data_IF_345547036080
#
_entry.id   IF_345547036080
#
_cell.length_a   1.000
_cell.length_b   1.000
_cell.length_c   1.000
_cell.angle_alpha   90.00
_cell.angle_beta   90.00
_cell.angle_gamma   90.00
#
_symmetry.space_group_name_H-M   'P 1'
#
loop_
_entity.id
_entity.type
_entity.pdbx_description
1 polymer ?
#
# COMPACT_ATOMS: atom_id res chain seq x y z
N UNK A 1 6.77 8.41 -8.89
CA UNK A 1 5.73 9.05 -9.08
C UNK A 1 7.13 10.55 -9.39
N UNK A 2 6.55 10.93 -10.58
CA UNK A 2 7.66 12.07 -11.38
C UNK A 2 6.33 13.31 -11.57
N UNK A 3 6.24 14.14 -10.58
CA UNK A 3 5.16 15.82 -10.98
C UNK A 3 6.73 16.71 -11.78
N UNK A 4 6.07 17.13 -12.63
CA UNK A 4 6.43 18.60 -13.63
C UNK A 4 5.55 19.85 -12.77
N UNK A 5 5.73 20.91 -12.16
CA UNK A 5 5.33 21.94 -11.89
C UNK A 5 5.25 22.96 -13.23
N UNK A 6 4.01 23.91 -13.75
CA UNK A 6 4.45 24.23 -15.12
C UNK A 6 4.12 26.18 -14.59
N UNK A 7 5.12 26.78 -15.12
CA UNK A 7 4.69 28.38 -14.83
C UNK A 7 5.09 28.91 -15.68
N UNK A 8 4.08 29.71 -16.60
CA UNK A 8 4.74 30.59 -17.54
C UNK A 8 4.53 29.63 -18.92
N UNK A 9 3.41 28.53 -19.30
CA UNK A 9 4.34 27.00 -19.99
C UNK A 9 5.33 26.62 -19.70
N UNK A 10 6.19 26.61 -18.93
CA UNK A 10 7.52 26.42 -18.81
C UNK A 10 7.61 25.11 -18.37
N UNK A 11 8.15 23.59 -17.76
CA UNK A 11 8.39 23.12 -17.19
C UNK A 11 9.77 24.31 -15.53
N UNK A 12 9.15 24.31 -13.98
CA UNK A 12 9.92 24.91 -13.85
C UNK A 12 10.71 23.80 -12.26
N UNK A 13 9.43 22.92 -12.03
CA UNK A 13 10.49 22.38 -10.97
C UNK A 13 9.96 21.15 -11.03
N UNK A 14 11.00 20.13 -10.95
CA UNK A 14 10.26 18.58 -11.04
C UNK A 14 10.40 17.77 -10.03
N UNK A 15 9.61 16.98 -9.07
CA UNK A 15 9.10 16.66 -8.03
C UNK A 15 9.24 14.99 -8.77
N UNK A 16 10.46 14.36 -7.88
CA UNK A 16 10.48 12.52 -7.86
C UNK A 16 9.74 12.22 -6.21
N UNK A 17 9.16 11.25 -6.81
CA UNK A 17 8.58 10.43 -5.25
C UNK A 17 8.94 9.06 -5.15
N UNK A 18 9.57 8.57 -4.50
CA UNK A 18 9.31 6.88 -4.81
C UNK A 18 9.70 6.12 -3.55
N UNK A 19 9.40 4.73 -3.53
CA UNK A 19 9.71 3.95 -2.24
C UNK A 19 10.62 3.66 -2.13
N UNK A 20 11.29 3.39 -1.01
CA UNK A 20 12.47 3.08 -0.56
C UNK A 20 12.31 1.84 -0.40
N UNK A 21 13.60 1.09 -0.57
CA UNK A 21 13.49 -0.33 -0.29
C UNK A 21 13.49 -0.72 1.38
N UNK A 22 12.88 -1.69 2.09
CA UNK A 22 12.45 -2.08 3.58
C UNK A 22 14.25 -1.82 4.10
N UNK A 23 14.16 -1.03 4.99
CA UNK A 23 15.39 -1.05 5.52
C UNK A 23 14.98 -0.43 7.22
N UNK A 24 16.18 -0.67 7.76
CA UNK A 24 16.05 0.01 9.32
C UNK A 24 15.97 1.43 9.59
N UNK A 25 15.90 2.30 8.53
CA UNK A 25 15.03 4.15 8.83
C UNK A 25 13.63 3.23 8.54
N UNK A 26 12.94 4.31 9.60
CA UNK A 26 11.45 4.66 9.59
C UNK A 26 10.81 5.16 8.00
N UNK A 27 11.70 5.88 7.37
CA UNK A 27 11.06 6.22 6.36
C UNK A 27 10.63 5.64 5.50
N UNK A 28 9.91 5.28 4.73
CA UNK A 28 9.22 4.68 3.63
C UNK A 28 9.20 4.70 2.14
N UNK A 29 9.56 6.18 2.20
CA UNK A 29 9.74 7.03 1.06
C UNK A 29 10.48 8.03 0.34
N UNK A 30 11.38 8.46 -0.46
CA UNK A 30 12.20 9.40 -0.87
C UNK A 30 11.10 10.64 -1.42
N UNK A 31 11.49 11.89 -1.36
CA UNK A 31 10.93 13.36 -2.02
C UNK A 31 12.03 13.66 -2.31
N UNK A 32 12.02 14.17 -3.45
CA UNK A 32 12.84 15.46 -3.89
C UNK A 32 12.96 15.71 -5.09
N UNK A 33 13.17 17.37 -5.10
CA UNK A 33 12.82 18.48 -6.03
C UNK A 33 13.64 19.10 -7.06
N UNK A 34 13.89 19.08 -8.10
CA UNK A 34 14.71 19.54 -9.03
C UNK A 34 14.54 20.34 -9.83
N UNK A 35 15.60 21.47 -9.71
CA UNK A 35 15.38 22.75 -10.50
C UNK A 35 15.50 22.17 -12.23
N UNK A 36 15.95 21.12 -12.39
CA UNK A 36 16.29 20.86 -14.29
C UNK A 36 16.31 19.55 -14.46
N UNK A 37 15.86 19.36 -15.58
CA UNK A 37 15.72 17.83 -15.88
C UNK A 37 16.61 17.02 -16.00
N UNK A 38 17.92 17.69 -16.58
CA UNK A 38 19.21 16.91 -16.19
C UNK A 38 19.46 16.11 -14.97
N UNK A 39 18.95 16.81 -13.71
CA UNK A 39 19.66 16.57 -12.46
C UNK A 39 18.54 15.21 -11.89
N UNK A 40 17.19 14.70 -12.70
CA UNK A 40 16.65 13.74 -13.01
C UNK A 40 17.75 12.13 -13.13
N UNK A 41 17.44 11.21 -12.82
CA UNK A 41 17.75 9.96 -13.09
C UNK A 41 17.97 9.63 -14.58
N UNK A 42 19.09 9.65 -15.22
CA UNK A 42 19.11 9.74 -16.58
C UNK A 42 18.49 8.96 -17.20
N UNK A 43 18.63 7.24 -16.53
CA UNK A 43 17.69 6.24 -17.05
C UNK A 43 16.82 5.41 -16.11
N UNK A 44 15.36 6.79 -15.88
CA UNK A 44 14.24 6.23 -15.05
C UNK A 44 13.78 4.78 -15.36
N UNK A 45 14.40 4.14 -16.49
CA UNK A 45 13.03 2.67 -16.43
C UNK A 45 14.24 1.73 -15.90
N UNK A 46 15.43 1.74 -15.93
CA UNK A 46 16.84 0.90 -14.68
C UNK A 46 16.59 1.30 -14.13
N UNK A 47 16.42 2.63 -13.22
CA UNK A 47 15.88 3.30 -11.95
C UNK A 47 14.85 2.77 -11.34
N UNK A 48 13.62 2.98 -11.73
CA UNK A 48 12.56 2.07 -11.41
C UNK A 48 12.72 0.51 -10.94
N UNK A 49 13.44 -0.28 -12.15
CA UNK A 49 13.60 -1.40 -12.42
C UNK A 49 13.95 -2.18 -11.11
N UNK A 50 15.70 -1.51 -11.05
CA UNK A 50 16.58 -1.67 -10.02
C UNK A 50 15.49 -1.72 -8.86
N UNK A 51 14.87 -0.72 -8.14
CA UNK A 51 14.25 -0.55 -7.02
C UNK A 51 13.33 -1.17 -6.54
N UNK A 52 12.63 -1.57 -7.69
CA UNK A 52 11.50 -2.41 -7.67
C UNK A 52 11.56 -3.81 -7.40
N UNK A 53 13.29 -4.44 -7.98
CA UNK A 53 13.51 -5.58 -7.95
C UNK A 53 14.13 -5.87 -6.52
N UNK A 54 14.80 -4.40 -5.71
CA UNK A 54 15.17 -4.71 -4.45
C UNK A 54 14.63 -4.92 -3.49
N UNK A 55 13.21 -4.12 -3.45
CA UNK A 55 12.09 -4.18 -2.97
C UNK A 55 11.15 -5.17 -2.58
N UNK A 56 11.08 -5.72 -3.77
CA UNK A 56 11.33 -7.51 -3.72
C UNK A 56 11.01 -8.80 -3.40
N UNK A 57 13.05 -8.26 -3.54
CA UNK A 57 14.06 -9.51 -3.00
C UNK A 57 13.81 -9.44 -1.52
N UNK A 58 13.52 -7.90 -0.78
CA UNK A 58 13.39 -8.10 0.66
C UNK A 58 12.37 -8.48 1.21
N UNK A 59 11.47 -8.14 0.21
CA UNK A 59 10.18 -8.79 0.59
C UNK A 59 9.98 -10.09 0.81
N UNK A 60 10.68 -10.70 -0.46
CA UNK A 60 10.45 -12.14 -0.17
C UNK A 60 11.32 -12.94 0.66
N UNK A 61 12.79 -12.27 1.24
CA UNK A 61 13.15 -12.50 2.40
C UNK A 61 12.73 -12.45 4.04
N UNK A 62 11.66 -11.54 3.99
CA UNK A 62 10.98 -11.25 5.44
C UNK A 62 9.96 -12.36 5.11
N UNK A 63 9.06 -12.78 4.09
CA UNK A 63 8.56 -13.95 4.08
C UNK A 63 8.94 -15.27 4.05
N UNK A 64 9.99 -15.81 3.86
CA UNK A 64 10.86 -17.07 4.28
C UNK A 64 10.95 -16.64 5.73
N UNK A 65 10.49 -15.87 6.42
CA UNK A 65 10.62 -16.07 7.88
C UNK A 65 9.57 -16.16 8.63
N UNK A 66 8.53 -16.21 8.10
CA UNK A 66 7.12 -16.61 8.79
C UNK A 66 6.14 -17.78 8.00
N UNK A 67 4.73 -17.50 8.42
CA UNK A 67 4.01 -18.08 6.99
C UNK A 67 3.96 -17.92 5.85
N UNK A 68 3.61 -19.03 5.46
CA UNK A 68 3.44 -18.89 3.88
C UNK A 68 2.84 -17.60 3.22
N UNK A 69 1.82 -17.22 3.74
CA UNK A 69 0.72 -15.78 3.35
C UNK A 69 0.55 -15.27 4.31
N UNK A 70 0.35 -13.81 4.00
CA UNK A 70 1.00 -12.78 4.79
C UNK A 70 -0.28 -12.02 4.25
N UNK A 71 -1.18 -11.17 5.43
CA UNK A 71 -2.34 -10.76 5.26
C UNK A 71 -2.13 -9.10 6.12
N UNK A 72 -3.26 -7.99 4.73
CA UNK A 72 -3.43 -6.77 6.09
C UNK A 72 -4.69 -6.91 6.36
N UNK A 73 -5.30 -6.78 7.61
CA UNK A 73 -7.03 -7.05 7.63
C UNK A 73 -7.47 -5.33 7.31
N UNK A 74 -8.84 -4.91 7.16
CA UNK A 74 -9.69 -3.90 6.89
C UNK A 74 -10.78 -4.31 6.99
N UNK A 75 -10.71 -3.19 8.14
CA UNK A 75 -12.49 -2.95 8.76
C UNK A 75 -12.65 -1.37 7.86
N UNK A 76 -13.72 -1.49 7.54
CA UNK A 76 -14.46 -0.16 6.64
C UNK A 76 -16.06 -0.17 7.33
N UNK A 77 -15.80 0.87 8.31
CA UNK A 77 -17.42 1.02 8.99
C UNK A 77 -17.43 2.06 9.74
N UNK A 78 -18.82 2.52 10.28
CA UNK A 78 -19.00 3.87 10.78
C UNK A 78 -19.18 3.52 12.77
N UNK A 79 -19.00 1.78 12.83
CA UNK A 79 -19.38 1.54 14.44
C UNK A 79 -18.39 1.63 15.74
N UNK A 80 -17.87 2.95 14.93
CA UNK A 80 -16.82 2.98 16.01
C UNK A 80 -15.15 2.34 15.85
N UNK A 81 -14.25 2.53 16.09
CA UNK A 81 -12.65 2.45 16.59
C UNK A 81 -12.91 0.92 16.98
N UNK A 82 -13.31 0.82 18.79
CA UNK A 82 -13.85 -0.36 19.14
C UNK A 82 -14.41 -1.36 19.15
N UNK A 83 -15.35 -1.46 18.10
CA UNK A 83 -16.07 -2.42 17.52
C UNK A 83 -15.05 -2.61 16.06
N UNK A 84 -14.65 -2.06 15.77
CA UNK A 84 -13.66 -2.42 14.50
C UNK A 84 -12.99 -3.17 14.98
N UNK A 85 -12.18 -2.68 16.24
CA UNK A 85 -10.76 -3.56 16.99
C UNK A 85 -11.28 -4.91 17.30
N UNK A 86 -12.53 -4.96 17.86
CA UNK A 86 -13.12 -6.30 18.17
C UNK A 86 -12.95 -7.10 16.68
N UNK A 87 -14.15 -6.88 16.07
CA UNK A 87 -13.92 -7.55 14.69
C UNK A 87 -13.10 -8.30 14.34
N UNK A 88 -12.20 -6.88 14.31
CA UNK A 88 -10.28 -7.51 13.38
C UNK A 88 -9.30 -8.60 14.15
N UNK A 89 -9.93 -8.24 15.39
CA UNK A 89 -9.31 -9.29 16.55
C UNK A 89 -9.81 -10.76 16.63
N UNK A 90 -10.94 -10.94 15.97
CA UNK A 90 -11.47 -12.05 15.73
C UNK A 90 -11.44 -12.03 14.19
N UNK A 91 -11.16 -11.73 13.23
CA UNK A 91 -10.87 -11.47 12.07
C UNK A 91 -9.09 -12.93 11.91
N UNK A 92 -8.31 -11.75 12.76
CA UNK A 92 -6.94 -12.10 12.62
C UNK A 92 -7.17 -13.81 13.54
N UNK A 93 -7.81 -14.25 14.54
CA UNK A 93 -7.55 -15.63 14.80
C UNK A 93 -8.22 -16.66 13.86
N UNK A 94 -9.13 -16.25 12.75
CA UNK A 94 -9.41 -17.10 11.24
C UNK A 94 -8.21 -16.92 10.80
N UNK A 95 -7.85 -15.83 10.54
CA UNK A 95 -6.50 -16.02 9.42
C UNK A 95 -5.32 -16.73 9.76
N UNK A 96 -5.34 -16.65 11.35
CA UNK A 96 -4.05 -17.79 11.91
C UNK A 96 -4.42 -19.12 11.87
N UNK A 97 -5.70 -19.37 12.13
CA UNK A 97 -5.96 -20.79 11.95
C UNK A 97 -6.10 -21.04 10.28
N UNK A 98 -5.88 -20.27 9.61
CA UNK A 98 -5.71 -20.78 8.34
C UNK A 98 -4.37 -20.41 7.55
N UNK A 99 -3.42 -20.56 8.64
CA UNK A 99 -1.65 -20.12 8.23
C UNK A 99 -1.47 -19.07 7.24
N UNK A 100 -2.37 -17.59 8.08
CA UNK A 100 -2.14 -16.58 7.40
C UNK A 100 -1.30 -15.56 8.34
N UNK A 101 -0.37 -15.06 8.35
CA UNK A 101 0.04 -13.79 9.40
C UNK A 101 -0.21 -12.71 8.59
N UNK A 102 -0.85 -12.06 10.06
CA UNK A 102 -1.58 -10.71 9.78
C UNK A 102 -0.49 -9.92 10.27
N UNK A 103 0.11 -8.89 9.41
CA UNK A 103 0.83 -7.88 9.57
C UNK A 103 0.10 -6.65 9.78
N UNK A 104 -0.84 -6.34 9.67
CA UNK A 104 -1.21 -4.64 9.82
C UNK A 104 -3.05 -5.27 9.94
N UNK A 105 -3.08 -4.13 11.00
CA UNK A 105 -4.76 -4.24 10.74
C UNK A 105 -5.15 -2.40 11.24
N UNK A 106 -6.12 -2.63 10.17
CA UNK A 106 -6.55 -1.07 9.23
C UNK A 106 -7.96 -0.66 9.50
N UNK A 107 -8.32 0.31 10.53
CA UNK A 107 -9.81 0.42 10.91
C UNK A 107 -10.25 1.54 9.53
N UNK A 108 -10.85 1.88 9.07
CA UNK A 108 -10.63 3.38 7.70
C UNK A 108 -12.34 3.68 8.51
N UNK A 109 -12.73 5.11 9.20
CA UNK A 109 -13.99 5.16 9.29
C UNK A 109 -14.93 5.61 8.23
N UNK A 110 -15.54 5.21 7.84
CA UNK A 110 -16.68 6.01 6.71
C UNK A 110 -17.90 5.57 6.92
N UNK A 111 -18.41 6.53 6.49
CA UNK A 111 -19.82 6.77 6.51
C UNK A 111 -21.08 6.37 5.83
N UNK A 112 -20.66 5.90 4.71
CA UNK A 112 -21.15 5.68 3.08
C UNK A 112 -20.17 4.32 2.75
N UNK A 113 -20.30 3.94 2.05
CA UNK A 113 -19.53 2.73 1.66
C UNK A 113 -19.17 2.90 0.13
N UNK A 114 -18.11 3.10 -0.58
CA UNK A 114 -17.95 3.24 -1.88
C UNK A 114 -18.05 2.18 -2.54
N UNK A 115 -19.05 2.81 -3.72
CA UNK A 115 -20.15 1.50 -4.30
C UNK A 115 -18.68 0.66 -4.90
N UNK A 116 -17.58 1.40 -5.51
CA UNK A 116 -16.23 0.67 -6.34
C UNK A 116 -15.40 -0.39 -5.75
N UNK A 117 -15.21 0.50 -4.16
CA UNK A 117 -13.99 -0.13 -3.89
C UNK A 117 -13.73 -0.53 -1.63
N UNK A 118 -15.83 -0.42 -1.60
CA UNK A 118 -15.94 0.19 -0.27
C UNK A 118 -15.26 1.02 0.50
N UNK A 119 -14.34 1.63 0.17
CA UNK A 119 -13.28 2.48 0.85
C UNK A 119 -12.73 3.76 -0.27
N UNK A 120 -12.28 4.57 0.54
CA UNK A 120 -12.16 5.82 -1.03
C UNK A 120 -10.86 5.01 -2.09
N UNK A 121 -11.17 5.33 -3.01
CA UNK A 121 -9.70 4.77 -4.37
C UNK A 121 -8.14 5.45 -3.99
N UNK A 122 -8.10 6.93 -2.49
CA UNK A 122 -6.62 7.03 -1.88
C UNK A 122 -6.09 6.19 -1.35
N UNK A 123 -7.05 6.12 -0.22
CA UNK A 123 -7.09 4.67 1.08
C UNK A 123 -6.80 3.52 0.82
N UNK A 124 -7.35 3.06 -0.46
CA UNK A 124 -6.73 1.85 -1.08
C UNK A 124 -5.47 1.63 -1.48
N UNK A 125 -4.95 2.62 -2.33
CA UNK A 125 -3.93 2.88 -2.74
C UNK A 125 -2.71 2.75 -1.44
N UNK A 126 -3.13 3.51 -0.26
CA UNK A 126 -1.98 3.54 0.58
C UNK A 126 -1.93 2.53 1.39
N UNK A 127 -3.23 1.97 1.09
CA UNK A 127 -3.31 -0.06 1.76
C UNK A 127 -2.33 -0.60 0.78
N UNK A 128 -2.69 -0.40 -0.37
CA UNK A 128 -1.92 -1.00 -1.64
C UNK A 128 -0.23 -1.10 -1.21
N UNK A 129 -0.09 0.17 -1.22
CA UNK A 129 1.49 0.31 -1.27
C UNK A 129 2.19 0.01 0.49
N UNK A 130 1.27 -0.43 1.77
CA UNK A 130 1.87 -0.89 2.66
C UNK A 130 2.25 -2.12 2.75
N UNK A 131 1.13 -2.69 1.38
CA UNK A 131 1.44 -4.45 1.48
C UNK A 131 2.67 -4.59 0.62
N UNK A 132 2.92 -3.85 -0.32
CA UNK A 132 3.52 -3.76 -1.26
C UNK A 132 5.55 -3.72 -0.56
N UNK A 133 5.23 -2.90 0.41
CA UNK A 133 6.53 -2.42 1.33
C UNK A 133 6.43 -3.44 2.55
N UNK A 134 5.30 -4.15 2.41
CA UNK A 134 5.30 -5.16 4.12
C UNK A 134 5.80 -6.37 3.65
N UNK A 135 5.67 -7.23 2.11
CA UNK A 135 5.65 -8.01 1.45
C UNK A 135 4.32 -9.29 1.70
N UNK A 136 3.49 -8.50 1.63
CA UNK A 136 1.82 -8.96 2.10
C UNK A 136 1.42 -9.17 0.33
N UNK A 137 1.22 -10.82 0.75
CA UNK A 137 0.34 -11.80 -0.55
C UNK A 137 -1.51 -10.96 -0.83
N UNK A 138 -1.95 -10.82 0.20
CA UNK A 138 -2.89 -10.37 0.72
C UNK A 138 -3.86 -9.29 1.55
N UNK A 139 -5.04 -8.76 1.21
CA UNK A 139 -5.68 -7.72 1.41
C UNK A 139 -6.98 -9.08 2.02
N UNK A 140 -6.96 -8.85 3.49
CA UNK A 140 -8.80 -9.46 3.63
C UNK A 140 -9.52 -8.34 4.42
N UNK A 141 -11.10 -7.77 4.00
CA UNK A 141 -11.82 -6.83 3.74
C UNK A 141 -12.95 -7.81 4.95
N UNK A 142 -12.80 -7.08 6.26
CA UNK A 142 -14.06 -8.01 7.39
C UNK A 142 -15.51 -7.61 6.61
N UNK A 143 -15.47 -6.81 5.83
CA UNK A 143 -16.90 -6.09 5.17
C UNK A 143 -17.11 -7.17 4.03
N UNK A 144 -17.99 -7.97 3.71
CA UNK A 144 -18.49 -8.37 2.37
C UNK A 144 -18.34 -7.67 0.96
N UNK A 145 -17.38 -8.01 0.54
CA UNK A 145 -17.29 -6.99 -1.12
C UNK A 145 -18.69 -8.01 -1.92
N UNK A 146 -18.97 -6.93 -2.94
CA UNK A 146 -19.84 -7.24 -3.95
C UNK A 146 -19.00 -7.61 -4.56
N UNK A 147 -19.36 -8.47 -5.96
CA UNK A 147 -18.51 -9.06 -7.11
C UNK A 147 -18.00 -7.66 -7.94
N UNK A 148 -18.78 -6.64 -7.81
CA UNK A 148 -18.39 -5.29 -8.59
C UNK A 148 -16.89 -5.30 -7.87
N UNK A 149 -17.02 -4.88 -6.21
CA UNK A 149 -15.95 -4.28 -5.85
C UNK A 149 -14.96 -5.34 -5.61
N UNK A 150 -14.73 -6.53 -5.15
CA UNK A 150 -14.21 -7.52 -5.70
C UNK A 150 -13.14 -7.44 -6.63
N UNK A 151 -13.63 -7.64 -8.27
CA UNK A 151 -12.80 -7.41 -9.23
C UNK A 151 -12.28 -5.91 -9.64
N UNK A 152 -13.36 -4.43 -9.01
CA UNK A 152 -12.16 -3.31 -8.90
C UNK A 152 -11.08 -2.80 -8.29
N UNK A 153 -10.82 -3.97 -6.56
CA UNK A 153 -10.02 -4.21 -5.87
C UNK A 153 -8.66 -4.91 -6.50
N UNK A 154 -8.97 -6.19 -7.38
CA UNK A 154 -8.41 -6.77 -7.85
C UNK A 154 -7.45 -6.47 -9.02
N UNK A 155 -8.21 -5.27 -9.55
CA UNK A 155 -7.36 -4.68 -10.86
C UNK A 155 -6.15 -3.40 -10.62
#
# INVERSE_FOLDING_TARGET
MLVIDVKDSLPHLYHLAYLLPPGPDRRKWHRETFKQASELPENFDLFIRDLEQEIERLCRLKALKGAEERAILVHAGSMGEQHAKRSLDELQRLAETANVQVVEKIYQHVSRYNPAHLIGKGKLKEILVSGLYQGVSMIIFDQNLSPRQANNIAT
#
